data_IF_421440662146
#
_entry.id   IF_421440662146
#
_cell.length_a   1.000
_cell.length_b   1.000
_cell.length_c   1.000
_cell.angle_alpha   90.00
_cell.angle_beta   90.00
_cell.angle_gamma   90.00
#
_symmetry.space_group_name_H-M   'P 1'
#
loop_
_entity.id
_entity.type
_entity.pdbx_description
1 polymer ?
#
# COMPACT_ATOMS: atom_id res chain seq x y z
N UNK A 1 -55.08 43.71 -27.01
CA UNK A 1 -54.73 43.26 -28.58
C UNK A 1 -53.21 41.96 -28.37
N UNK A 2 -53.61 40.91 -28.99
CA UNK A 2 -52.74 39.93 -28.67
C UNK A 2 -51.34 40.20 -29.67
N UNK A 3 -50.18 39.65 -28.70
CA UNK A 3 -49.04 40.00 -29.17
C UNK A 3 -48.92 39.68 -30.62
N UNK A 4 -47.87 40.49 -31.33
CA UNK A 4 -47.63 40.01 -32.64
C UNK A 4 -47.02 38.88 -32.79
N UNK A 5 -47.34 38.16 -33.85
CA UNK A 5 -46.73 36.56 -34.31
C UNK A 5 -45.34 36.38 -34.07
N UNK A 6 -44.37 37.19 -34.60
CA UNK A 6 -42.89 37.25 -34.85
C UNK A 6 -42.22 37.12 -33.10
N UNK A 7 -43.20 37.68 -31.92
CA UNK A 7 -42.58 37.72 -31.17
C UNK A 7 -43.10 36.68 -30.36
N UNK A 8 -44.55 36.16 -30.64
CA UNK A 8 -45.08 34.65 -29.90
C UNK A 8 -44.07 33.51 -30.34
N UNK A 9 -43.64 33.70 -31.82
CA UNK A 9 -42.67 32.73 -32.32
C UNK A 9 -41.31 32.73 -31.77
N UNK A 10 -41.14 34.07 -32.08
CA UNK A 10 -39.63 34.21 -30.92
C UNK A 10 -39.60 33.66 -29.36
N UNK A 11 -40.80 33.89 -28.58
CA UNK A 11 -41.05 33.04 -27.20
C UNK A 11 -40.51 31.45 -27.31
N UNK A 12 -41.71 31.28 -28.69
CA UNK A 12 -41.83 29.63 -28.61
C UNK A 12 -40.58 28.97 -28.92
N UNK A 13 -39.52 29.41 -29.43
CA UNK A 13 -38.34 29.07 -29.69
C UNK A 13 -37.05 29.16 -28.47
N UNK A 14 -37.08 30.22 -27.49
CA UNK A 14 -36.80 30.43 -26.64
C UNK A 14 -36.99 29.42 -25.64
N UNK A 15 -38.60 29.17 -25.35
CA UNK A 15 -38.61 28.53 -24.41
C UNK A 15 -38.42 26.70 -24.86
N UNK A 16 -38.97 26.25 -26.46
CA UNK A 16 -37.81 24.92 -26.90
C UNK A 16 -36.60 25.19 -26.78
N UNK A 17 -35.73 25.50 -26.72
CA UNK A 17 -34.02 26.16 -26.61
C UNK A 17 -33.76 25.87 -25.19
N UNK A 18 -34.96 26.63 -24.28
CA UNK A 18 -34.53 26.24 -22.77
C UNK A 18 -35.07 24.68 -22.14
N UNK A 19 -35.34 24.62 -22.88
CA UNK A 19 -36.51 22.73 -22.18
C UNK A 19 -34.68 21.75 -22.36
N UNK A 20 -34.61 22.33 -24.22
CA UNK A 20 -33.47 21.08 -24.39
C UNK A 20 -31.95 21.71 -23.94
N UNK A 21 -32.26 22.62 -23.24
CA UNK A 21 -30.45 22.90 -22.90
C UNK A 21 -31.08 21.97 -21.25
N UNK A 22 -31.98 22.20 -20.61
CA UNK A 22 -31.99 21.07 -19.24
C UNK A 22 -32.30 20.15 -19.59
N UNK A 23 -32.12 19.33 -20.66
CA UNK A 23 -32.67 18.00 -21.06
C UNK A 23 -30.98 17.43 -20.95
N UNK A 24 -30.40 18.52 -21.98
CA UNK A 24 -28.62 18.06 -22.46
C UNK A 24 -28.00 18.12 -20.75
N UNK A 25 -28.17 18.96 -20.03
CA UNK A 25 -27.74 19.25 -18.94
C UNK A 25 -27.71 17.95 -17.87
N UNK A 26 -29.21 17.33 -18.30
CA UNK A 26 -29.42 16.17 -17.16
C UNK A 26 -28.78 15.07 -17.67
N UNK A 27 -28.81 14.85 -18.96
CA UNK A 27 -27.91 13.99 -20.04
C UNK A 27 -26.88 13.58 -19.83
N UNK A 28 -26.16 15.05 -19.68
CA UNK A 28 -24.53 15.19 -19.42
C UNK A 28 -23.86 14.23 -17.92
N UNK A 29 -24.73 15.12 -17.02
CA UNK A 29 -24.72 14.64 -15.48
C UNK A 29 -24.96 12.62 -15.60
N UNK A 30 -25.90 12.45 -16.14
CA UNK A 30 -26.30 10.64 -15.95
C UNK A 30 -24.64 10.06 -16.67
N UNK A 31 -24.39 10.61 -17.98
CA UNK A 31 -23.24 10.27 -18.54
C UNK A 31 -21.64 9.75 -17.83
N UNK A 32 -21.71 11.63 -17.15
CA UNK A 32 -20.34 11.35 -16.13
C UNK A 32 -20.25 10.54 -15.28
N UNK A 33 -21.49 9.98 -14.23
CA UNK A 33 -21.69 9.20 -13.50
C UNK A 33 -21.57 7.95 -14.07
N UNK A 34 -22.18 7.52 -14.81
CA UNK A 34 -21.78 6.15 -15.34
C UNK A 34 -20.59 5.94 -15.69
N UNK A 35 -19.83 6.82 -16.47
CA UNK A 35 -18.45 6.64 -16.84
C UNK A 35 -17.89 6.71 -15.73
N UNK A 36 -17.66 7.53 -14.68
CA UNK A 36 -17.10 6.96 -13.34
C UNK A 36 -18.00 6.33 -12.22
N UNK A 37 -18.95 5.40 -12.47
CA UNK A 37 -19.15 4.08 -12.07
C UNK A 37 -18.44 2.98 -12.92
N UNK A 38 -18.18 2.70 -14.10
CA UNK A 38 -17.56 2.11 -14.70
C UNK A 38 -16.26 1.81 -14.39
N UNK A 39 -15.53 3.48 -14.46
CA UNK A 39 -14.29 3.30 -14.11
C UNK A 39 -14.03 2.50 -12.91
N UNK A 40 -14.73 3.03 -11.43
CA UNK A 40 -14.74 2.41 -10.02
C UNK A 40 -15.12 1.01 -10.63
N UNK A 41 -15.67 0.56 -11.07
CA UNK A 41 -16.38 -1.52 -11.36
C UNK A 41 -14.84 -1.82 -11.73
N UNK A 42 -13.57 -1.37 -12.57
CA UNK A 42 -12.87 -1.58 -13.17
C UNK A 42 -11.20 -1.66 -12.24
N UNK A 43 -11.78 -0.98 -10.75
CA UNK A 43 -10.84 -1.20 -9.82
C UNK A 43 -10.56 -2.14 -9.62
N UNK A 44 -9.27 -2.81 -8.88
CA UNK A 44 -8.76 -3.83 -8.15
C UNK A 44 -9.83 -3.87 -6.57
N UNK A 45 -10.24 -4.68 -6.10
CA UNK A 45 -10.80 -4.48 -4.86
C UNK A 45 -9.98 -5.01 -3.77
N UNK A 46 -9.31 -3.95 -3.33
CA UNK A 46 -8.60 -3.58 -2.68
C UNK A 46 -9.00 -4.54 -1.75
N UNK A 47 -7.87 -5.88 -1.12
CA UNK A 47 -7.85 -6.42 -0.22
C UNK A 47 -7.45 -5.25 1.31
N UNK A 48 -7.95 -5.39 1.96
CA UNK A 48 -7.88 -4.45 3.34
C UNK A 48 -6.99 -5.76 4.39
N UNK A 49 -6.97 -6.87 3.94
CA UNK A 49 -6.53 -7.45 4.88
C UNK A 49 -4.99 -8.11 4.64
N UNK A 50 -4.22 -7.42 3.90
CA UNK A 50 -2.92 -7.50 4.08
C UNK A 50 -2.15 -6.43 5.31
N UNK A 51 -2.47 -6.96 6.59
CA UNK A 51 -1.10 -6.44 7.26
C UNK A 51 0.49 -7.00 6.51
N UNK A 52 0.51 -5.46 5.53
CA UNK A 52 1.65 -5.67 4.93
C UNK A 52 2.71 -5.44 5.92
N UNK A 53 3.62 -6.66 6.09
CA UNK A 53 4.63 -7.15 7.13
C UNK A 53 5.61 -5.96 6.26
N UNK A 54 5.81 -5.03 6.17
CA UNK A 54 6.73 -3.58 5.54
C UNK A 54 8.17 -4.41 5.93
N UNK A 55 8.21 -4.42 4.49
CA UNK A 55 10.20 -4.87 4.57
C UNK A 55 11.13 -3.74 5.26
N UNK A 56 10.81 -2.28 5.31
CA UNK A 56 11.29 -1.21 5.67
C UNK A 56 10.89 -0.39 6.74
N UNK A 57 11.48 -0.02 7.73
CA UNK A 57 10.46 1.20 8.85
C UNK A 57 10.18 2.19 7.91
N UNK A 58 9.14 2.65 7.93
CA UNK A 58 8.32 4.26 7.88
C UNK A 58 9.55 5.06 8.46
N UNK A 59 9.21 6.30 7.98
CA UNK A 59 10.08 7.73 8.41
C UNK A 59 9.48 7.81 10.27
N UNK A 60 8.39 7.14 11.26
CA UNK A 60 8.14 7.09 12.47
C UNK A 60 8.74 6.38 12.96
N UNK A 61 8.95 4.65 12.25
CA UNK A 61 9.63 3.87 13.16
C UNK A 61 10.74 4.63 13.34
N UNK A 62 11.95 4.81 12.58
CA UNK A 62 12.76 5.43 13.16
C UNK A 62 12.83 6.54 13.95
N UNK A 63 12.50 7.55 14.20
CA UNK A 63 11.90 8.83 15.00
C UNK A 63 11.59 7.83 16.14
N UNK A 64 10.95 6.76 16.52
CA UNK A 64 10.32 5.97 17.70
C UNK A 64 11.51 5.02 18.01
N UNK A 65 12.65 5.43 17.15
CA UNK A 65 13.70 4.28 17.28
C UNK A 65 13.36 2.53 17.64
N UNK A 66 12.24 2.52 16.34
CA UNK A 66 11.55 1.02 16.27
C UNK A 66 12.94 0.70 15.04
N UNK A 67 13.46 -0.54 15.20
CA UNK A 67 14.11 -1.36 14.22
C UNK A 67 12.69 -2.13 13.60
N UNK A 68 13.85 -2.29 12.09
CA UNK A 68 12.83 -2.63 11.24
C UNK A 68 12.48 -4.01 11.40
N UNK A 69 11.57 -4.95 10.62
CA UNK A 69 11.31 -5.92 10.90
C UNK A 69 12.36 -6.84 10.09
N UNK A 70 12.94 -6.80 9.29
CA UNK A 70 14.44 -7.04 8.35
C UNK A 70 15.90 -7.03 9.91
N UNK A 71 15.92 -5.64 10.15
CA UNK A 71 17.16 -5.76 11.44
C UNK A 71 17.00 -6.91 12.31
N UNK A 72 15.62 -7.24 12.90
CA UNK A 72 15.14 -7.36 13.91
C UNK A 72 15.29 -9.01 13.95
N UNK A 73 15.31 -9.64 12.28
CA UNK A 73 15.62 -10.78 11.98
C UNK A 73 17.08 -11.26 11.91
N UNK A 74 17.55 -10.15 11.36
CA UNK A 74 19.03 -10.39 11.17
C UNK A 74 19.66 -10.65 12.49
N UNK A 75 19.58 -9.54 13.39
CA UNK A 75 19.60 -9.76 14.75
C UNK A 75 19.88 -10.93 15.41
N UNK A 76 18.27 -11.32 15.03
CA UNK A 76 18.14 -13.09 15.76
C UNK A 76 18.68 -14.04 14.93
N UNK A 77 18.86 -13.71 13.81
CA UNK A 77 19.89 -14.96 13.02
C UNK A 77 21.27 -14.52 13.31
N UNK A 78 21.98 -13.79 13.30
CA UNK A 78 23.05 -13.63 13.89
C UNK A 78 23.58 -14.40 15.35
N UNK A 79 22.54 -14.29 16.63
CA UNK A 79 22.24 -14.60 17.71
C UNK A 79 22.38 -16.27 17.94
N UNK A 80 21.23 -16.54 17.10
CA UNK A 80 21.34 -18.21 17.04
C UNK A 80 22.51 -18.75 16.28
N UNK A 81 22.77 -18.36 15.24
CA UNK A 81 24.30 -18.95 14.64
C UNK A 81 25.48 -18.86 15.89
N UNK A 82 25.27 -17.96 16.57
CA UNK A 82 26.49 -18.00 17.68
C UNK A 82 25.99 -18.58 18.62
N UNK A 83 25.30 -18.95 18.90
CA UNK A 83 24.66 -20.08 20.13
C UNK A 83 24.98 -21.38 19.26
N UNK A 84 24.97 -21.46 18.20
CA UNK A 84 25.03 -22.94 17.83
C UNK A 84 26.60 -23.08 17.55
N UNK A 85 27.57 -22.23 16.98
CA UNK A 85 29.22 -22.10 16.89
C UNK A 85 29.66 -22.56 18.25
N UNK A 86 29.05 -22.12 19.23
CA UNK A 86 29.25 -21.96 20.69
C UNK A 86 29.15 -22.89 21.43
N UNK A 87 27.77 -24.09 20.81
CA UNK A 87 27.99 -25.50 21.17
C UNK A 87 29.01 -26.52 20.17
N UNK A 88 28.90 -26.10 19.19
CA UNK A 88 30.36 -26.50 18.16
C UNK A 88 31.65 -26.71 18.82
N UNK A 89 31.74 -25.33 19.36
CA UNK A 89 33.33 -25.50 19.89
C UNK A 89 33.59 -26.05 20.75
N UNK A 90 32.77 -26.22 21.98
CA UNK A 90 32.20 -27.01 23.42
C UNK A 90 32.77 -28.65 22.74
N UNK A 91 31.59 -29.10 22.04
CA UNK A 91 31.57 -30.43 21.37
C UNK A 91 33.46 -30.61 20.59
N UNK A 92 33.93 -29.69 19.87
CA UNK A 92 35.20 -29.96 19.38
C UNK A 92 36.45 -29.87 20.37
N UNK A 93 36.01 -29.04 21.89
CA UNK A 93 37.39 -28.87 22.63
C UNK A 93 37.12 -30.40 23.08
N UNK A 94 35.91 -30.89 23.41
CA UNK A 94 36.16 -32.15 24.17
C UNK A 94 36.75 -33.82 23.37
N UNK A 95 36.31 -33.48 22.09
CA UNK A 95 37.51 -34.49 21.11
C UNK A 95 38.34 -33.84 20.74
N UNK A 96 39.20 -33.14 21.19
CA UNK A 96 40.37 -32.55 21.07
C UNK A 96 41.05 -32.81 22.12
N UNK A 97 40.43 -32.54 23.34
CA UNK A 97 41.12 -32.98 24.72
C UNK A 97 41.05 -34.52 24.57
N UNK A 98 40.39 -35.54 24.20
CA UNK A 98 40.31 -36.39 23.69
C UNK A 98 41.74 -37.80 23.35
N UNK A 99 42.15 -36.25 22.24
CA UNK A 99 43.47 -36.70 21.48
C UNK A 99 44.67 -35.81 21.64
N UNK A 100 44.72 -35.12 23.36
CA UNK A 100 45.27 -34.44 23.46
C UNK A 100 45.77 -33.16 23.37
N UNK A 101 44.99 -33.20 22.31
CA UNK A 101 45.09 -31.46 21.81
C UNK A 101 44.12 -30.52 22.28
N UNK A 102 44.16 -28.97 21.93
CA UNK A 102 43.13 -28.10 22.80
C UNK A 102 42.93 -27.41 21.94
N UNK A 103 41.98 -26.05 21.42
CA UNK A 103 41.42 -25.30 21.09
C UNK A 103 42.56 -23.66 21.04
N UNK A 104 42.78 -22.94 20.59
CA UNK A 104 43.81 -21.84 20.76
C UNK A 104 42.80 -21.06 21.00
N UNK A 105 43.10 -20.58 22.86
CA UNK A 105 42.11 -19.62 23.33
C UNK A 105 42.26 -18.15 23.02
N UNK A 106 41.74 -17.40 22.71
CA UNK A 106 42.36 -15.95 22.69
C UNK A 106 42.90 -15.46 24.27
N UNK A 107 43.88 -14.93 23.68
CA UNK A 107 44.53 -14.44 25.02
C UNK A 107 44.47 -12.40 24.53
N UNK A 108 44.07 -12.01 25.57
CA UNK A 108 43.61 -10.54 25.81
C UNK A 108 44.80 -10.00 25.53
#
# INVERSE_FOLDING_TARGET
>A
MPPPKNITDLVAKNEYYGRLQKEQQKALRTSIIAKWSERDLQREHRTTNRAAVTLRGSTSDRDAGIKCGLETVKAARQARLKELFEREALMYEKELNAMGLSLAKPRD
#
